data_IF_356365724371
#
_entry.id   IF_356365724371
#
_cell.length_a   1.000
_cell.length_b   1.000
_cell.length_c   1.000
_cell.angle_alpha   90.00
_cell.angle_beta   90.00
_cell.angle_gamma   90.00
#
_symmetry.space_group_name_H-M   'P 1'
#
loop_
_entity.id
_entity.type
_entity.pdbx_description
1 polymer ?
#
# COMPACT_ATOMS: atom_id res chain seq x y z
N UNK A 1 7.68 -21.65 3.88
CA UNK A 1 6.49 -21.09 3.37
C UNK A 1 6.16 -22.10 1.94
N UNK A 2 5.79 -22.88 1.74
CA UNK A 2 5.47 -23.74 0.32
C UNK A 2 4.35 -23.14 -0.23
N UNK A 3 4.70 -22.01 -1.74
CA UNK A 3 3.63 -21.94 -2.43
C UNK A 3 3.25 -23.08 -3.04
N UNK A 4 2.42 -23.49 -2.73
CA UNK A 4 1.77 -24.58 -3.64
C UNK A 4 1.18 -24.26 -5.09
N UNK A 5 2.36 -24.75 -6.04
CA UNK A 5 2.12 -24.40 -7.10
C UNK A 5 0.62 -25.49 -7.83
N UNK A 6 -0.40 -25.19 -7.81
CA UNK A 6 -1.19 -26.43 -7.57
C UNK A 6 -0.97 -26.56 -9.66
N UNK A 7 -1.56 -27.79 -9.49
CA UNK A 7 -0.80 -28.46 -11.21
C UNK A 7 -1.69 -27.89 -11.70
N UNK A 8 -3.02 -26.87 -11.92
CA UNK A 8 -4.13 -26.45 -12.98
C UNK A 8 -3.31 -24.78 -12.71
N UNK A 9 -2.15 -24.40 -12.22
CA UNK A 9 -1.89 -23.15 -12.58
C UNK A 9 -1.47 -22.86 -13.99
N UNK A 10 -1.40 -21.85 -14.37
CA UNK A 10 -0.93 -21.67 -15.49
C UNK A 10 0.38 -21.43 -15.75
N UNK A 11 1.29 -21.38 -17.06
CA UNK A 11 2.56 -21.43 -16.55
C UNK A 11 3.40 -19.81 -16.55
N UNK A 12 3.81 -19.36 -15.20
CA UNK A 12 4.31 -17.94 -15.04
C UNK A 12 5.63 -17.78 -15.77
N UNK A 13 5.55 -16.79 -16.50
CA UNK A 13 7.26 -15.96 -16.55
C UNK A 13 8.25 -15.84 -15.57
N UNK A 14 9.26 -16.22 -15.59
CA UNK A 14 10.37 -16.29 -14.73
C UNK A 14 10.86 -15.24 -15.00
N UNK A 15 10.68 -14.20 -14.31
CA UNK A 15 11.30 -12.81 -14.39
C UNK A 15 13.34 -12.63 -13.91
N UNK A 16 13.77 -12.70 -15.08
CA UNK A 16 15.48 -12.71 -14.00
C UNK A 16 15.59 -11.18 -12.89
N UNK A 17 16.69 -11.74 -12.53
CA UNK A 17 17.04 -10.85 -11.80
C UNK A 17 18.00 -9.77 -12.16
N UNK A 18 16.61 -8.94 -12.52
CA UNK A 18 17.23 -8.12 -12.81
C UNK A 18 16.08 -6.33 -12.33
N UNK A 19 16.61 -5.35 -11.35
CA UNK A 19 15.70 -4.83 -11.10
C UNK A 19 15.09 -3.44 -11.88
N UNK A 20 15.68 -3.69 -12.75
CA UNK A 20 15.17 -2.27 -13.50
C UNK A 20 13.16 -2.47 -14.44
N UNK A 21 13.85 -4.09 -14.95
CA UNK A 21 12.46 -5.44 -15.15
C UNK A 21 11.42 -5.26 -14.40
N UNK A 22 12.27 -6.05 -12.88
CA UNK A 22 11.16 -6.00 -11.87
C UNK A 22 10.26 -4.67 -11.38
N UNK A 23 11.03 -3.46 -11.55
CA UNK A 23 10.21 -2.52 -11.21
C UNK A 23 9.02 -1.47 -12.14
N UNK A 24 9.49 -2.11 -13.54
CA UNK A 24 9.00 -2.25 -14.92
C UNK A 24 7.54 -2.56 -15.05
N UNK A 25 7.69 -3.97 -14.74
CA UNK A 25 6.68 -4.99 -14.14
C UNK A 25 5.69 -4.72 -13.26
N UNK A 26 6.25 -4.37 -12.05
CA UNK A 26 5.46 -4.09 -10.89
C UNK A 26 4.57 -2.10 -11.13
N UNK A 27 5.13 -1.42 -11.77
CA UNK A 27 4.63 -0.28 -12.10
C UNK A 27 3.37 -0.69 -13.13
N UNK A 28 3.87 -1.49 -14.18
CA UNK A 28 2.80 -1.67 -14.48
C UNK A 28 1.20 -2.22 -14.15
N UNK A 29 1.08 -2.89 -13.02
CA UNK A 29 0.31 -3.49 -12.25
C UNK A 29 -0.18 -2.25 -11.43
N UNK A 30 0.53 -1.72 -10.75
CA UNK A 30 0.83 -0.74 -9.74
C UNK A 30 -0.32 0.52 -10.11
N UNK A 31 -0.03 1.08 -11.54
CA UNK A 31 -0.19 2.87 -12.03
C UNK A 31 -1.35 2.43 -12.90
N UNK A 32 -1.50 1.40 -13.34
CA UNK A 32 -2.41 1.02 -14.59
C UNK A 32 -3.48 1.67 -14.04
N UNK A 33 -4.26 2.60 -14.92
CA UNK A 33 -5.43 2.95 -14.81
C UNK A 33 -7.01 2.38 -14.43
N UNK A 34 -6.58 1.60 -14.86
CA UNK A 34 -7.70 -0.02 -14.05
C UNK A 34 -7.32 -0.84 -12.67
N UNK A 35 -6.28 -0.09 -12.56
CA UNK A 35 -5.84 -0.16 -11.02
C UNK A 35 -5.37 0.47 -10.26
N UNK A 36 -6.83 1.18 -10.08
CA UNK A 36 -6.63 1.91 -8.87
C UNK A 36 -5.49 1.72 -7.57
N UNK A 37 -4.75 2.41 -7.59
CA UNK A 37 -4.03 2.08 -6.47
C UNK A 37 -3.95 1.07 -5.51
N UNK A 38 -3.77 -0.36 -6.48
CA UNK A 38 -4.41 -1.58 -5.39
C UNK A 38 -3.25 -1.73 -4.61
N UNK A 39 -3.78 -1.30 -3.50
CA UNK A 39 -2.52 -1.52 -2.25
C UNK A 39 -2.11 -3.19 -2.26
N UNK A 40 -0.79 -3.06 -1.28
CA UNK A 40 -0.11 -4.34 -1.63
C UNK A 40 -0.42 -5.66 -2.18
N UNK A 41 -1.36 -6.09 -1.78
CA UNK A 41 -1.96 -7.34 -1.76
C UNK A 41 -2.24 -7.73 -2.79
N UNK A 42 -3.47 -6.41 -3.54
CA UNK A 42 -3.83 -6.56 -4.93
C UNK A 42 -2.42 -6.40 -5.86
N UNK A 43 -1.52 -5.78 -6.01
CA UNK A 43 -0.70 -5.55 -7.32
C UNK A 43 0.24 -7.25 -7.05
N UNK A 44 0.47 -7.47 -5.70
CA UNK A 44 1.19 -8.83 -5.38
C UNK A 44 0.21 -9.73 -6.20
N UNK A 45 -1.19 -9.93 -5.97
CA UNK A 45 -1.89 -10.77 -6.48
C UNK A 45 -1.88 -11.09 -8.02
N UNK A 46 -2.17 -9.90 -8.52
CA UNK A 46 -2.10 -9.54 -9.82
C UNK A 46 -0.81 -9.90 -10.61
N UNK A 47 0.49 -9.41 -10.12
CA UNK A 47 1.59 -10.07 -10.80
C UNK A 47 2.09 -11.28 -10.48
N UNK A 48 1.60 -11.45 -9.96
CA UNK A 48 1.71 -13.12 -9.25
C UNK A 48 1.00 -14.14 -10.41
N UNK A 49 -0.08 -13.87 -11.27
CA UNK A 49 -1.09 -14.45 -12.03
C UNK A 49 -0.25 -15.14 -12.98
N UNK A 50 1.08 -14.00 -13.35
CA UNK A 50 1.61 -14.09 -14.98
C UNK A 50 3.10 -13.90 -14.51
N UNK A 51 3.98 -13.80 -13.38
CA UNK A 51 4.82 -13.68 -13.47
C UNK A 51 5.28 -14.38 -12.03
N UNK A 52 6.99 -14.68 -12.28
CA UNK A 52 7.23 -15.08 -11.05
C UNK A 52 8.88 -14.61 -10.92
N UNK A 53 8.81 -14.15 -9.44
CA UNK A 53 9.76 -13.16 -8.93
C UNK A 53 10.61 -14.19 -7.84
N UNK A 54 11.86 -14.38 -7.79
CA UNK A 54 12.63 -14.78 -6.51
C UNK A 54 11.55 -13.54 -5.54
N UNK A 55 11.46 -13.79 -4.56
CA UNK A 55 11.47 -12.90 -3.25
C UNK A 55 9.87 -12.21 -3.68
N UNK A 56 9.10 -12.49 -4.26
CA UNK A 56 7.90 -11.24 -5.14
C UNK A 56 7.20 -10.34 -4.16
N UNK A 57 6.71 -11.03 -2.65
CA UNK A 57 6.48 -10.38 -1.86
C UNK A 57 7.56 -9.56 -1.31
N UNK A 58 8.51 -9.23 -1.06
CA UNK A 58 9.73 -8.78 -0.51
C UNK A 58 9.51 -7.31 -1.45
N UNK A 59 9.79 -7.98 -2.58
CA UNK A 59 9.98 -6.63 -4.12
C UNK A 59 8.36 -5.62 -3.89
N UNK A 60 7.87 -6.54 -4.29
CA UNK A 60 5.64 -5.59 -4.40
C UNK A 60 5.79 -4.68 -2.98
N UNK A 61 6.47 -5.49 -1.86
CA UNK A 61 6.24 -4.51 -0.60
C UNK A 61 7.24 -3.35 -0.62
N UNK A 62 7.96 -3.53 -1.12
CA UNK A 62 9.06 -2.37 -1.36
C UNK A 62 9.49 -1.75 -2.13
N UNK A 63 8.60 -1.97 -3.39
CA UNK A 63 8.03 -0.80 -4.25
C UNK A 63 6.91 0.31 -3.93
N UNK A 64 6.13 -0.68 -3.66
CA UNK A 64 4.34 0.37 -2.97
C UNK A 64 5.09 1.05 -1.88
N UNK A 65 6.03 0.55 -1.31
CA UNK A 65 6.01 1.50 0.28
C UNK A 65 6.69 2.79 0.10
N UNK A 66 7.70 2.54 -1.65
CA UNK A 66 8.53 3.87 -1.80
C UNK A 66 7.19 4.81 -2.75
N UNK A 67 6.11 4.52 -3.24
CA UNK A 67 5.43 4.93 -3.68
C UNK A 67 4.90 6.25 -3.68
N UNK A 68 4.71 7.85 -3.94
CA UNK A 68 4.62 8.80 -3.33
C UNK A 68 3.32 9.08 -3.53
N UNK A 69 2.40 8.63 -4.37
CA UNK A 69 0.73 8.42 -4.08
C UNK A 69 0.33 7.95 -3.41
N UNK A 70 0.65 6.22 -3.28
CA UNK A 70 0.49 5.86 -2.02
C UNK A 70 0.82 6.04 -0.38
N UNK A 71 1.68 7.12 -0.50
CA UNK A 71 2.37 7.47 1.10
C UNK A 71 0.87 8.54 0.82
N UNK A 72 1.17 9.83 0.23
CA UNK A 72 0.16 10.75 0.21
C UNK A 72 -1.21 10.32 0.81
N UNK A 73 -1.80 9.35 -0.10
CA UNK A 73 -3.50 8.74 0.12
C UNK A 73 -3.40 8.00 2.08
N UNK A 74 -2.33 7.46 2.13
CA UNK A 74 -2.15 6.31 3.30
C UNK A 74 -1.99 7.12 4.34
N UNK A 75 -3.37 7.25 5.88
CA UNK A 75 -3.12 8.27 6.32
C UNK A 75 -1.84 7.42 7.39
N UNK A 76 -0.94 8.37 7.89
CA UNK A 76 0.01 8.61 8.43
C UNK A 76 0.03 7.70 9.52
N UNK A 77 -0.03 6.81 10.68
CA UNK A 77 0.12 6.81 11.88
C UNK A 77 0.55 8.23 12.58
N UNK A 78 0.15 9.04 12.76
CA UNK A 78 0.50 9.96 13.68
C UNK A 78 -0.49 9.42 14.45
N UNK A 79 0.34 9.15 16.43
CA UNK A 79 -0.13 9.52 17.20
C UNK A 79 -0.91 10.75 17.38
N UNK A 80 -2.71 10.49 17.22
CA UNK A 80 -3.68 11.22 17.42
C UNK A 80 -3.34 11.56 18.84
N UNK A 81 -2.65 13.04 19.03
CA UNK A 81 -3.19 13.74 20.41
C UNK A 81 -4.25 13.64 20.76
N UNK A 82 -4.17 13.17 22.19
CA UNK A 82 -5.32 13.02 22.98
C UNK A 82 -6.71 14.34 22.59
N UNK A 83 -7.29 14.47 22.34
CA UNK A 83 -7.86 15.71 22.25
C UNK A 83 -8.71 16.08 23.63
N UNK A 84 -7.52 17.33 23.58
CA UNK A 84 -8.02 18.35 24.94
C UNK A 84 -9.60 19.19 24.53
N UNK A 85 -10.36 19.05 25.85
CA UNK A 85 -11.80 19.74 25.62
C UNK A 85 -11.09 20.68 25.90
N UNK A 86 -12.00 21.97 25.19
CA UNK A 86 -11.93 23.27 25.30
C UNK A 86 -12.15 24.01 26.73
N UNK A 87 -11.75 24.91 27.24
CA UNK A 87 -12.74 25.34 28.37
C UNK A 87 -13.77 26.03 27.83
N UNK A 88 -15.01 25.56 29.12
CA UNK A 88 -16.16 26.12 28.34
C UNK A 88 -16.09 27.12 29.20
N UNK A 89 -16.34 28.26 28.54
CA UNK A 89 -16.61 29.52 29.18
C UNK A 89 -17.82 29.72 30.20
N UNK A 90 -17.59 29.36 31.47
CA UNK A 90 -18.20 29.97 33.01
C UNK A 90 -18.19 31.50 32.82
N UNK A 91 -18.97 32.05 32.06
CA UNK A 91 -18.98 33.18 32.44
C UNK A 91 -20.71 33.75 32.36
N UNK A 92 -21.24 33.19 33.87
CA UNK A 92 -22.25 33.33 34.01
C UNK A 92 -22.17 34.82 35.09
N UNK A 93 -22.95 35.40 33.97
CA UNK A 93 -23.58 37.06 34.92
C UNK A 93 -22.82 37.39 36.06
N UNK A 94 -22.11 38.53 35.89
CA UNK A 94 -21.79 39.42 37.46
C UNK A 94 -21.90 40.89 36.09
N UNK A 95 -22.70 41.77 36.17
CA UNK A 95 -23.37 42.80 36.27
C UNK A 95 -24.31 43.31 37.08
N UNK A 96 -24.21 43.91 38.26
CA UNK A 96 -24.90 43.95 39.42
C UNK A 96 -25.86 45.49 39.84
N UNK A 97 -27.36 44.76 40.04
CA UNK A 97 -28.40 45.88 39.90
C UNK A 97 -27.65 47.29 39.51
#
# INVERSE_FOLDING_TARGET
>A
MCYNIDKFDAPRVVVPNDDDLRARIIHEFHDSPMGVHLGREKTFAAVSRDFFLPHMYNWVRKRIRTCETCQRVKPSKSSQTPLRPLPIATDYYTHSI
#
